data_IF_594661246084
#
_entry.id   IF_594661246084
#
_cell.length_a   1.000
_cell.length_b   1.000
_cell.length_c   1.000
_cell.angle_alpha   90.00
_cell.angle_beta   90.00
_cell.angle_gamma   90.00
#
_symmetry.space_group_name_H-M   'P 1'
#
loop_
_entity.id
_entity.type
_entity.pdbx_description
1 polymer ?
#
# COMPACT_ATOMS: atom_id res chain seq x y z
N UNK A 1 -17.04 -12.13 25.08
CA UNK A 1 -15.35 -12.07 24.99
C UNK A 1 -15.31 -13.68 24.63
N UNK A 2 -15.84 -14.94 25.48
CA UNK A 2 -15.29 -16.02 25.39
C UNK A 2 -15.33 -16.71 23.83
N UNK A 3 -16.84 -16.25 23.38
CA UNK A 3 -17.31 -16.95 22.15
C UNK A 3 -16.22 -16.35 21.11
N UNK A 4 -15.87 -15.00 20.76
CA UNK A 4 -15.04 -14.19 20.15
C UNK A 4 -13.62 -14.75 20.03
N UNK A 5 -12.90 -15.24 21.22
CA UNK A 5 -11.74 -15.68 22.05
C UNK A 5 -11.17 -17.65 20.95
N UNK A 6 -12.42 -17.79 21.47
CA UNK A 6 -12.74 -20.00 20.74
C UNK A 6 -12.62 -19.71 19.40
N UNK A 7 -13.49 -18.72 18.60
CA UNK A 7 -13.70 -18.51 17.19
C UNK A 7 -11.95 -17.92 16.27
N UNK A 8 -11.76 -16.70 16.88
CA UNK A 8 -10.32 -16.61 16.31
C UNK A 8 -9.15 -17.88 16.74
N UNK A 9 -9.66 -18.70 17.56
CA UNK A 9 -8.26 -19.68 17.65
C UNK A 9 -8.60 -20.96 16.96
N UNK A 10 -9.96 -20.84 16.45
CA UNK A 10 -9.84 -22.16 15.39
C UNK A 10 -8.49 -22.13 14.12
N UNK A 11 -7.82 -23.52 14.58
CA UNK A 11 -6.67 -23.62 13.46
C UNK A 11 -6.63 -23.54 12.00
N UNK A 12 -8.02 -23.49 11.73
CA UNK A 12 -8.60 -22.96 10.31
C UNK A 12 -8.30 -21.83 10.07
N UNK A 13 -8.76 -20.82 10.63
CA UNK A 13 -8.39 -19.81 11.19
C UNK A 13 -6.94 -18.81 11.28
N UNK A 14 -6.28 -20.10 12.41
CA UNK A 14 -4.91 -19.57 12.57
C UNK A 14 -3.94 -20.02 11.05
N UNK A 15 -4.42 -21.17 10.66
CA UNK A 15 -3.54 -21.58 9.51
C UNK A 15 -3.79 -20.13 8.18
N UNK A 16 -4.19 -19.24 8.18
CA UNK A 16 -4.31 -18.31 7.15
C UNK A 16 -3.85 -17.32 7.81
N UNK A 17 -3.65 -17.44 9.44
CA UNK A 17 -2.76 -16.16 9.70
C UNK A 17 -1.18 -16.47 9.12
N UNK A 18 -0.71 -17.96 9.16
CA UNK A 18 0.66 -18.24 9.05
C UNK A 18 1.33 -18.19 8.04
N UNK A 19 0.21 -18.09 6.57
CA UNK A 19 0.80 -18.11 5.63
C UNK A 19 1.10 -16.62 4.94
N UNK A 20 1.15 -15.17 6.25
CA UNK A 20 1.14 -14.04 5.84
C UNK A 20 0.71 -13.25 4.34
N UNK A 21 -0.37 -14.55 3.66
CA UNK A 21 -1.38 -13.99 2.98
C UNK A 21 -2.32 -12.61 2.77
N UNK A 22 -2.53 -12.53 4.29
CA UNK A 22 -3.70 -11.78 5.01
C UNK A 22 -2.65 -10.20 4.97
N UNK A 23 -2.03 -9.76 3.80
CA UNK A 23 -1.60 -8.03 4.05
C UNK A 23 -3.14 -7.23 4.36
N UNK A 24 -2.98 -7.38 5.62
CA UNK A 24 -4.13 -6.45 6.45
C UNK A 24 -4.42 -5.41 5.38
N UNK A 25 -5.11 -4.39 4.75
CA UNK A 25 -5.16 -3.80 3.65
C UNK A 25 -5.24 -2.49 4.12
N UNK A 26 -6.00 -2.41 5.77
CA UNK A 26 -5.55 -1.36 6.53
C UNK A 26 -3.76 -0.59 6.30
N UNK A 27 -2.99 -1.86 6.60
CA UNK A 27 -1.45 -1.63 6.77
C UNK A 27 -0.73 -1.40 5.64
N UNK A 28 -1.05 -1.85 4.38
CA UNK A 28 -0.39 -1.35 3.63
C UNK A 28 -0.73 -0.24 3.28
N UNK A 29 -2.27 -0.05 3.24
CA UNK A 29 -2.77 1.88 2.91
C UNK A 29 -1.72 2.55 3.86
N UNK A 30 -1.77 2.38 5.39
CA UNK A 30 -1.23 3.14 6.40
C UNK A 30 0.38 3.11 5.61
N UNK A 31 1.16 2.18 5.18
CA UNK A 31 2.33 2.39 4.79
C UNK A 31 2.76 3.34 3.75
N UNK A 32 1.67 2.94 2.85
CA UNK A 32 1.67 3.74 1.55
C UNK A 32 1.74 5.34 2.11
N UNK A 33 0.65 5.62 2.78
CA UNK A 33 0.23 7.07 3.34
C UNK A 33 1.40 7.50 4.19
N UNK A 34 1.98 6.73 5.45
CA UNK A 34 3.74 6.99 6.10
C UNK A 34 4.55 7.37 5.36
N UNK A 35 4.40 6.75 3.91
CA UNK A 35 6.00 7.15 3.21
C UNK A 35 5.58 8.91 2.58
N UNK A 36 4.33 8.79 2.53
CA UNK A 36 3.96 10.51 1.62
C UNK A 36 4.09 11.64 3.00
N UNK A 37 3.62 11.07 3.83
CA UNK A 37 3.63 12.13 5.44
C UNK A 37 4.00 11.27 6.55
N UNK A 38 5.80 10.75 6.87
CA UNK A 38 6.29 10.01 7.83
C UNK A 38 5.46 10.85 9.42
N UNK A 39 5.09 10.08 9.90
CA UNK A 39 4.41 9.97 11.91
C UNK A 39 5.61 10.82 12.43
N UNK A 40 6.68 11.01 11.99
CA UNK A 40 7.97 11.42 13.04
C UNK A 40 7.60 13.23 12.60
N UNK A 41 6.93 13.73 11.53
CA UNK A 41 7.26 15.29 10.58
C UNK A 41 5.87 15.78 11.15
N UNK A 42 5.97 16.97 11.81
CA UNK A 42 4.74 17.46 12.06
C UNK A 42 4.49 18.38 11.03
N UNK A 43 3.04 18.00 10.38
CA UNK A 43 2.71 18.49 8.99
C UNK A 43 1.24 19.04 9.38
N UNK A 44 1.10 20.08 8.85
CA UNK A 44 -0.43 20.83 8.97
C UNK A 44 -1.35 19.67 8.96
N UNK A 45 -2.97 20.17 9.16
CA UNK A 45 -4.32 19.02 8.89
C UNK A 45 -3.82 19.48 7.41
N UNK A 46 -4.35 20.43 6.77
CA UNK A 46 -3.88 20.23 5.17
C UNK A 46 -3.21 19.35 4.70
N UNK A 47 -1.94 19.14 4.88
CA UNK A 47 -0.94 18.38 4.34
C UNK A 47 -0.95 16.96 4.59
N UNK A 48 -1.66 16.54 6.10
CA UNK A 48 -2.14 14.99 5.41
C UNK A 48 -3.25 14.63 5.57
N UNK A 49 -4.18 15.76 5.02
CA UNK A 49 -5.96 15.86 4.20
C UNK A 49 -5.11 15.50 2.89
N UNK A 50 -4.01 16.04 1.92
CA UNK A 50 -3.54 15.66 0.79
C UNK A 50 -2.96 14.54 0.72
N UNK A 51 -1.85 13.77 1.59
CA UNK A 51 -1.58 13.07 1.76
C UNK A 51 -2.37 11.78 1.94
N UNK A 52 -3.20 12.03 2.66
CA UNK A 52 -4.02 10.93 2.48
C UNK A 52 -4.77 10.81 1.23
N UNK A 53 -5.16 11.57 0.22
CA UNK A 53 -6.00 11.56 -0.61
C UNK A 53 -4.76 11.10 -1.94
N UNK A 54 -3.65 11.40 -1.66
CA UNK A 54 -2.48 10.70 -2.94
C UNK A 54 -2.60 9.65 -2.56
N UNK A 55 -2.26 9.36 -0.94
CA UNK A 55 -2.47 7.58 -0.79
C UNK A 55 -2.98 6.68 -0.89
N UNK A 56 -4.59 7.28 -0.99
CA UNK A 56 -5.60 6.38 -1.70
C UNK A 56 -5.50 5.79 -3.12
N UNK A 57 -4.87 7.29 -3.88
CA UNK A 57 -4.76 7.13 -5.48
C UNK A 57 -3.72 5.86 -5.47
N UNK A 58 -2.30 6.17 -4.83
CA UNK A 58 -1.35 4.92 -4.76
C UNK A 58 -1.62 3.65 -4.80
N UNK A 59 -2.09 3.45 -3.33
CA UNK A 59 -3.20 2.40 -3.15
C UNK A 59 -3.82 1.58 -3.69
N UNK A 60 -5.04 2.25 -4.96
CA UNK A 60 -5.80 1.82 -6.00
C UNK A 60 -5.20 1.67 -7.00
N UNK A 61 -3.99 2.38 -7.65
CA UNK A 61 -3.81 2.89 -9.16
C UNK A 61 -2.35 2.54 -9.21
N UNK A 62 -1.18 2.80 -8.21
CA UNK A 62 0.10 2.54 -8.36
C UNK A 62 0.52 4.00 -8.71
N UNK A 63 1.89 3.94 -9.06
CA UNK A 63 2.34 5.26 -9.53
C UNK A 63 1.83 5.88 -10.60
N UNK A 64 1.24 4.96 -11.28
CA UNK A 64 0.07 5.33 -12.65
C UNK A 64 -1.23 6.17 -12.31
N UNK A 65 -1.56 6.53 -11.44
CA UNK A 65 -2.60 6.78 -10.37
C UNK A 65 -2.23 8.31 -10.58
N UNK A 66 -1.04 8.20 -9.71
CA UNK A 66 -0.24 10.01 -10.12
C UNK A 66 -0.13 10.73 -11.17
N UNK A 67 0.01 9.53 -12.31
CA UNK A 67 0.52 10.54 -13.76
C UNK A 67 -1.16 11.11 -14.08
N UNK A 68 -2.21 10.34 -13.81
CA UNK A 68 -3.30 10.55 -13.83
C UNK A 68 -3.82 11.91 -13.20
N UNK A 69 -3.59 11.86 -11.64
CA UNK A 69 -4.00 12.75 -11.46
C UNK A 69 -3.53 14.35 -11.80
N UNK A 70 -1.54 14.20 -12.19
CA UNK A 70 -0.85 15.37 -12.91
C UNK A 70 -1.76 15.72 -13.79
N UNK A 71 -2.06 14.87 -14.69
CA UNK A 71 -2.73 15.55 -16.24
C UNK A 71 -4.24 15.88 -15.77
N UNK A 72 -4.70 15.62 -14.62
CA UNK A 72 -6.12 16.64 -14.06
C UNK A 72 -5.76 17.40 -13.72
N UNK A 73 -4.72 17.79 -13.58
CA UNK A 73 -3.56 19.06 -12.83
C UNK A 73 -3.40 19.95 -13.55
N UNK A 74 -3.58 19.46 -14.94
CA UNK A 74 -3.18 20.02 -16.47
C UNK A 74 -2.01 20.05 -16.36
N UNK A 75 -1.09 19.15 -15.19
CA UNK A 75 0.35 19.01 -15.73
C UNK A 75 0.87 17.87 -16.24
N UNK A 76 1.32 17.90 -17.56
CA UNK A 76 1.59 17.47 -18.27
C UNK A 76 2.71 16.39 -18.30
N UNK A 77 2.54 14.84 -17.73
CA UNK A 77 4.22 13.83 -17.21
C UNK A 77 4.97 13.81 -18.30
N UNK A 78 6.40 14.02 -18.01
CA UNK A 78 7.47 13.86 -18.95
C UNK A 78 7.94 12.94 -19.11
N UNK A 79 8.64 12.47 -20.73
CA UNK A 79 9.23 10.67 -20.56
C UNK A 79 9.86 10.54 -19.42
N UNK A 80 10.32 11.08 -18.63
CA UNK A 80 11.15 10.48 -17.41
C UNK A 80 9.92 9.85 -16.01
N UNK A 81 8.88 10.90 -15.71
CA UNK A 81 7.82 10.49 -15.19
C UNK A 81 7.25 9.44 -15.42
N UNK A 82 6.50 9.11 -16.77
CA UNK A 82 6.26 7.39 -17.32
C UNK A 82 7.06 6.61 -17.07
N UNK A 83 8.36 6.26 -17.91
CA UNK A 83 9.45 5.85 -17.31
C UNK A 83 9.75 5.13 -15.52
N UNK A 84 9.69 6.27 -14.91
CA UNK A 84 9.67 6.53 -13.19
C UNK A 84 8.88 5.27 -13.27
N UNK A 85 7.45 5.61 -13.29
CA UNK A 85 5.63 5.08 -12.88
C UNK A 85 6.32 3.72 -13.12
N UNK A 86 6.18 3.80 -14.40
CA UNK A 86 6.52 1.83 -14.94
C UNK A 86 7.56 0.77 -13.49
N UNK A 87 8.66 1.45 -13.77
CA UNK A 87 9.95 1.49 -12.92
C UNK A 87 9.25 0.81 -11.42
N UNK A 88 8.91 1.44 -10.82
CA UNK A 88 8.31 1.54 -9.67
C UNK A 88 7.33 0.71 -9.16
N UNK A 89 6.41 0.94 -10.35
CA UNK A 89 5.29 -0.14 -10.31
C UNK A 89 5.79 -1.91 -10.24
N UNK A 90 7.19 -1.75 -11.26
CA UNK A 90 7.40 -3.45 -11.80
C UNK A 90 8.08 -3.60 -10.58
N UNK A 91 9.09 -2.72 -9.42
CA UNK A 91 9.56 -3.56 -8.54
C UNK A 91 8.57 -3.17 -7.50
N UNK A 92 7.70 -3.03 -6.98
CA UNK A 92 6.49 -3.20 -6.24
C UNK A 92 5.86 -4.51 -6.08
N UNK A 93 5.76 -4.58 -7.34
CA UNK A 93 5.20 -6.06 -7.58
C UNK A 93 6.06 -7.31 -7.53
N UNK A 94 7.31 -7.17 -8.05
CA UNK A 94 8.12 -7.98 -7.18
C UNK A 94 8.61 -8.22 -6.05
N UNK A 95 8.58 -7.18 -5.41
CA UNK A 95 8.64 -7.18 -3.85
C UNK A 95 7.69 -8.23 -3.63
N UNK A 96 6.53 -7.80 -3.93
CA UNK A 96 5.05 -8.44 -3.58
C UNK A 96 5.45 -10.10 -3.20
N UNK A 97 5.27 -10.38 -4.95
CA UNK A 97 5.37 -11.78 -5.44
C UNK A 97 6.65 -12.61 -4.51
N UNK A 98 8.08 -11.75 -4.45
CA UNK A 98 9.21 -12.57 -3.21
C UNK A 98 8.99 -12.68 -1.94
N UNK A 99 7.89 -11.47 -1.77
CA UNK A 99 7.33 -11.97 -0.54
C UNK A 99 6.31 -13.12 -0.33
N UNK A 100 5.57 -13.40 -0.89
CA UNK A 100 4.70 -14.26 -0.84
C UNK A 100 5.79 -16.07 -1.11
N UNK A 101 6.11 -15.70 -2.26
CA UNK A 101 7.61 -17.16 -2.17
C UNK A 101 8.02 -17.48 -0.91
N UNK A 102 8.29 -16.33 -0.15
CA UNK A 102 9.35 -16.59 1.01
C UNK A 102 8.27 -17.51 2.16
N UNK A 103 6.79 -17.18 1.92
CA UNK A 103 5.99 -17.26 2.64
C UNK A 103 5.67 -18.50 2.39
N UNK A 104 5.99 -19.15 1.09
CA UNK A 104 5.44 -20.53 1.12
C UNK A 104 6.82 -21.43 1.24
N UNK A 105 7.77 -21.02 1.99
CA UNK A 105 8.97 -22.07 2.43
C UNK A 105 8.90 -22.01 3.98
N UNK A 106 7.71 -21.42 4.76
CA UNK A 106 7.48 -21.67 5.96
C UNK A 106 6.19 -22.62 6.31
#
# INVERSE_FOLDING_TARGET
MKVVFEKLSEPELLRKCFSGKTQNANESFNNVWWKIAPKTDFDGLEILQISAFLACIMFSSGWKGLLYLMSELNIKPGKNALFATVTKDQACIKDAEKQAELILEI
#
